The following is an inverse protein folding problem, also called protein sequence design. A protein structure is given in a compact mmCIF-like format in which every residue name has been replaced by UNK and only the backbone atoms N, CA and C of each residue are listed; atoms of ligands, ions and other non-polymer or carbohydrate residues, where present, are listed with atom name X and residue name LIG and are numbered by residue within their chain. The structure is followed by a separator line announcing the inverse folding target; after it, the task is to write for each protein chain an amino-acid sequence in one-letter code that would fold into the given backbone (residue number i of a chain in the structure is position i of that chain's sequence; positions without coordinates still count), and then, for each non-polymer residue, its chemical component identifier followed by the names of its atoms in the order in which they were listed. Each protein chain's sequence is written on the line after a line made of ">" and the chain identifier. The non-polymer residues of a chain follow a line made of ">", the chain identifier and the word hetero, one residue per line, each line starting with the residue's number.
data_IF_323824917878
#
_entry.id   IF_323824917878
#
_cell.length_a   1.000
_cell.length_b   1.000
_cell.length_c   1.000
_cell.angle_alpha   90.00
_cell.angle_beta   90.00
_cell.angle_gamma   90.00
#
_symmetry.space_group_name_H-M   'P 1'
#
loop_
_entity.id
_entity.type
_entity.pdbx_description
1 polymer ?
#
# COMPACT_ATOMS: atom_id res chain seq x y z
N UNK A 1 21.02 11.49 -1.59
CA UNK A 1 20.25 12.20 -0.56
C UNK A 1 18.99 11.21 -1.01
N UNK A 2 18.34 10.59 -0.59
CA UNK A 2 16.86 9.75 -0.66
C UNK A 2 15.75 10.93 -0.64
N UNK A 3 15.06 9.95 -1.80
CA UNK A 3 13.59 11.20 -2.41
C UNK A 3 12.82 11.16 -1.37
N UNK A 4 12.48 12.03 -0.91
CA UNK A 4 11.26 12.78 0.38
C UNK A 4 9.98 11.62 0.28
N UNK A 5 9.50 11.27 1.17
CA UNK A 5 8.41 10.40 1.27
C UNK A 5 7.30 11.19 0.39
N UNK A 6 6.90 12.30 0.36
CA UNK A 6 5.99 13.16 0.23
C UNK A 6 5.95 12.75 -1.35
N UNK A 7 7.00 13.01 -1.88
CA UNK A 7 7.42 13.11 -3.27
C UNK A 7 7.27 11.72 -4.21
N UNK A 8 7.92 10.71 -3.14
CA UNK A 8 7.59 9.53 -3.44
C UNK A 8 6.09 8.92 -3.79
N UNK A 9 5.17 9.46 -2.78
CA UNK A 9 3.63 9.20 -2.79
C UNK A 9 3.18 9.23 -3.94
N UNK A 10 3.67 11.45 -4.35
CA UNK A 10 2.91 11.87 -5.28
C UNK A 10 3.18 11.07 -6.94
N UNK A 11 4.15 11.13 -6.78
CA UNK A 11 5.09 10.08 -7.95
C UNK A 11 4.28 8.94 -8.31
N UNK A 12 3.85 8.05 -7.11
CA UNK A 12 3.69 6.92 -7.34
C UNK A 12 1.69 6.84 -7.88
N UNK A 13 1.15 7.63 -7.48
CA UNK A 13 0.06 8.14 -7.57
C UNK A 13 -0.40 8.75 -8.72
N UNK A 14 0.83 9.59 -9.57
CA UNK A 14 0.46 10.17 -10.93
C UNK A 14 0.90 8.37 -11.93
N UNK A 15 1.85 7.65 -11.03
CA UNK A 15 2.12 6.64 -11.88
C UNK A 15 0.63 5.85 -12.40
N UNK A 16 0.25 5.59 -11.30
CA UNK A 16 -1.02 4.66 -10.92
C UNK A 16 -2.12 5.17 -12.61
N UNK A 17 -2.42 6.63 -12.07
CA UNK A 17 -3.30 7.53 -13.13
C UNK A 17 -2.69 7.35 -14.35
N UNK A 18 -1.70 7.64 -14.88
CA UNK A 18 -0.88 7.25 -16.13
C UNK A 18 -1.67 6.17 -16.55
N UNK A 19 -1.12 5.21 -15.63
CA UNK A 19 -1.28 3.38 -16.39
C UNK A 19 -2.47 3.19 -16.72
N UNK A 20 -3.56 3.82 -16.04
CA UNK A 20 -5.25 3.69 -16.13
C UNK A 20 -5.40 4.43 -16.82
N UNK A 21 -5.18 5.50 -17.34
CA UNK A 21 -5.47 6.26 -18.73
C UNK A 21 -4.86 5.64 -19.77
N UNK A 22 -3.79 5.44 -19.76
CA UNK A 22 -3.67 4.54 -21.14
C UNK A 22 -4.35 3.30 -21.43
N UNK A 23 -4.70 2.37 -20.44
CA UNK A 23 -5.48 1.53 -20.87
C UNK A 23 -7.04 1.94 -21.62
N UNK A 24 -7.35 2.88 -21.74
CA UNK A 24 -8.28 3.67 -22.57
C UNK A 24 -10.15 2.56 -21.71
N UNK A 25 -10.04 2.04 -20.53
CA UNK A 25 -11.30 1.58 -20.67
C UNK A 25 -12.06 2.41 -19.78
N UNK A 26 -13.25 2.14 -19.90
CA UNK A 26 -14.56 2.61 -19.46
C UNK A 26 -14.11 2.62 -17.86
N UNK A 27 -14.58 3.79 -17.16
CA UNK A 27 -15.17 4.02 -15.89
C UNK A 27 -15.66 2.78 -14.96
N UNK A 28 -16.64 2.25 -15.45
CA UNK A 28 -17.08 1.21 -15.12
C UNK A 28 -16.71 -0.37 -15.05
N UNK A 29 -15.94 -0.16 -15.94
CA UNK A 29 -15.03 -1.39 -15.62
C UNK A 29 -13.94 -1.44 -15.21
N UNK A 30 -13.06 -0.24 -14.92
CA UNK A 30 -11.97 -0.09 -13.79
C UNK A 30 -12.16 0.05 -12.57
N UNK A 31 -13.74 0.44 -12.11
CA UNK A 31 -13.59 0.44 -11.11
C UNK A 31 -13.85 -0.83 -9.85
N UNK A 32 -14.21 -1.61 -10.64
CA UNK A 32 -14.19 -2.92 -10.06
C UNK A 32 -12.48 -3.78 -10.09
N UNK A 33 -11.48 -3.26 -10.71
CA UNK A 33 -10.47 -3.65 -11.22
C UNK A 33 -9.85 -2.86 -10.04
N UNK A 34 -9.87 -1.28 -9.59
CA UNK A 34 -9.34 -0.71 -8.91
C UNK A 34 -9.77 -1.17 -7.44
N UNK A 35 -10.44 -1.77 -7.19
CA UNK A 35 -11.09 -2.11 -6.03
C UNK A 35 -11.10 -3.56 -5.76
N UNK A 36 -10.28 -4.66 -6.71
CA UNK A 36 -9.89 -5.71 -6.52
C UNK A 36 -8.06 -5.48 -6.09
N UNK A 37 -7.66 -4.36 -6.59
CA UNK A 37 -6.45 -4.00 -5.91
C UNK A 37 -6.15 -3.47 -4.90
N UNK A 38 -6.98 -2.64 -4.66
CA UNK A 38 -7.38 -2.12 -3.50
C UNK A 38 -7.38 -3.31 -2.24
N UNK A 39 -8.02 -4.10 -2.41
CA UNK A 39 -8.70 -5.62 -1.31
C UNK A 39 -7.36 -6.11 -0.91
N UNK A 40 -6.36 -6.35 -2.17
CA UNK A 40 -5.26 -7.11 -2.33
C UNK A 40 -4.01 -6.40 -1.43
N UNK A 41 -4.49 -4.78 -1.77
CA UNK A 41 -2.90 -4.32 -0.68
C UNK A 41 -3.48 -4.26 0.22
N UNK A 42 -5.04 -3.96 0.44
CA UNK A 42 -5.39 -3.67 1.96
C UNK A 42 -4.88 -5.33 2.91
N UNK A 43 -5.02 -6.21 1.83
CA UNK A 43 -4.74 -7.54 2.67
C UNK A 43 -3.04 -7.85 3.54
N UNK A 44 -2.46 -7.35 2.50
CA UNK A 44 -0.80 -7.37 2.69
C UNK A 44 -0.37 -6.50 3.32
N UNK A 45 -1.11 -5.16 3.76
CA UNK A 45 -0.74 -4.06 4.77
C UNK A 45 -0.79 -4.77 6.18
N UNK A 46 -2.33 -5.40 6.09
CA UNK A 46 -2.73 -5.58 7.68
C UNK A 46 -2.24 -6.95 7.71
N UNK A 47 -1.60 -7.72 7.03
CA UNK A 47 -0.35 -8.65 7.30
C UNK A 47 1.11 -8.30 7.86
N UNK A 48 1.49 -7.33 7.16
CA UNK A 48 2.65 -6.62 7.39
C UNK A 48 2.52 -5.56 8.93
N UNK A 49 1.70 -5.25 9.21
CA UNK A 49 1.18 -4.24 10.18
C UNK A 49 1.27 -5.63 11.54
N UNK A 50 -0.19 -7.14 11.24
CA UNK A 50 0.15 -8.06 12.23
C UNK A 50 1.58 -8.28 12.65
N UNK A 51 2.18 -8.85 11.64
CA UNK A 51 3.98 -9.13 11.67
C UNK A 51 4.46 -7.44 12.51
N UNK A 52 4.62 -6.51 12.34
CA UNK A 52 5.12 -5.71 13.19
C UNK A 52 4.83 -5.13 14.48
N UNK A 53 3.93 -5.78 14.52
CA UNK A 53 3.06 -5.55 16.03
C UNK A 53 3.63 -6.43 17.04
N UNK A 54 3.05 -7.91 16.28
CA UNK A 54 4.04 -8.92 17.01
C UNK A 54 5.92 -9.39 17.39
N UNK A 55 6.56 -8.43 16.06
CA UNK A 55 7.89 -8.08 16.63
C UNK A 55 8.16 -7.50 17.62
N UNK A 56 6.90 -6.39 17.91
CA UNK A 56 7.28 -5.11 18.91
C UNK A 56 6.45 -5.56 19.78
N UNK A 57 5.52 -6.59 20.19
CA UNK A 57 5.00 -7.16 21.25
C UNK A 57 6.05 -7.98 21.89
N UNK A 58 7.06 -8.83 21.12
CA UNK A 58 8.40 -9.78 21.66
C UNK A 58 8.99 -8.59 22.18
N UNK A 59 9.75 -7.71 21.77
CA UNK A 59 10.29 -6.96 22.09
C UNK A 59 10.10 -6.21 23.81
N UNK A 60 9.05 -5.63 23.58
CA UNK A 60 8.95 -5.62 24.85
C UNK A 60 9.16 -6.63 26.28
N UNK A 61 8.19 -7.70 26.09
CA UNK A 61 8.57 -8.70 26.69
C UNK A 61 9.77 -9.02 27.14
N UNK A 62 10.55 -8.65 25.96
CA UNK A 62 12.19 -9.08 26.42
C UNK A 62 12.68 -7.78 27.37
N UNK A 63 12.05 -6.69 27.07
CA UNK A 63 12.48 -5.56 28.01
C UNK A 63 12.10 -5.69 29.67
N UNK A 64 10.85 -5.96 29.63
CA UNK A 64 10.74 -6.40 31.08
C UNK A 64 11.45 -7.31 32.05
N UNK A 65 12.25 -8.59 31.66
CA UNK A 65 12.90 -9.14 31.98
C UNK A 65 14.33 -8.65 32.62
#
# INVERSE_FOLDING_TARGET
>A
MDKPLSVQINETKQSIVDCINEQHLHVSILEPIIKEIYEQVHMLAQQQYEVEKKQWEEQQEQKEV
#
